data_IF_415416064961
#
_entry.id   IF_415416064961
#
_cell.length_a   1.000
_cell.length_b   1.000
_cell.length_c   1.000
_cell.angle_alpha   90.00
_cell.angle_beta   90.00
_cell.angle_gamma   90.00
#
_symmetry.space_group_name_H-M   'P 1'
#
loop_
_entity.id
_entity.type
_entity.pdbx_description
1 polymer ?
#
# COMPACT_ATOMS: atom_id res chain seq x y z
N UNK A 1 -7.88 21.96 3.89
CA UNK A 1 -8.40 21.16 4.83
C UNK A 1 -8.65 19.59 4.04
N UNK A 2 -8.61 18.17 5.22
CA UNK A 2 -9.61 17.50 4.78
C UNK A 2 -10.78 16.83 5.10
N UNK A 3 -11.38 16.38 4.17
CA UNK A 3 -12.85 15.80 4.31
C UNK A 3 -12.44 14.85 5.00
N UNK A 4 -13.73 14.68 6.05
CA UNK A 4 -13.79 13.74 7.02
C UNK A 4 -14.20 12.08 5.83
N UNK A 5 -13.72 10.84 6.17
CA UNK A 5 -14.30 9.97 5.52
C UNK A 5 -15.93 10.11 5.82
N UNK A 6 -16.77 9.53 4.33
CA UNK A 6 -18.20 9.00 4.66
C UNK A 6 -18.25 7.44 5.49
N UNK A 7 -19.08 7.54 6.00
CA UNK A 7 -19.22 5.78 6.35
C UNK A 7 -19.48 4.77 6.03
N UNK A 8 -20.04 4.81 4.45
CA UNK A 8 -19.76 3.75 3.86
C UNK A 8 -18.20 3.35 3.48
N UNK A 9 -17.44 4.32 3.29
CA UNK A 9 -16.11 3.72 2.90
C UNK A 9 -15.51 3.53 3.72
N UNK A 10 -15.71 3.93 5.23
CA UNK A 10 -14.92 3.26 6.48
C UNK A 10 -15.08 1.92 6.49
N UNK A 11 -16.62 1.92 6.33
CA UNK A 11 -17.58 0.51 6.67
C UNK A 11 -16.87 -0.65 5.36
N UNK A 12 -16.00 -0.21 4.57
CA UNK A 12 -15.61 -0.85 3.48
C UNK A 12 -14.19 -1.16 4.06
N UNK A 13 -13.77 -0.47 4.55
CA UNK A 13 -11.81 -0.01 5.07
C UNK A 13 -11.82 -0.63 6.49
N UNK A 14 -13.08 -0.79 7.07
CA UNK A 14 -13.20 -2.10 8.22
C UNK A 14 -13.44 -3.17 7.78
N UNK A 15 -14.04 -3.50 7.21
CA UNK A 15 -13.92 -4.78 6.63
C UNK A 15 -12.88 -5.18 6.32
N UNK A 16 -12.12 -4.32 4.87
CA UNK A 16 -10.87 -5.35 4.85
C UNK A 16 -9.62 -5.58 5.85
N UNK A 17 -10.20 -4.68 6.52
CA UNK A 17 -8.89 -4.41 7.95
C UNK A 17 -8.49 -5.85 8.71
N UNK A 18 -10.09 -6.38 8.63
CA UNK A 18 -10.00 -7.94 9.41
C UNK A 18 -9.40 -8.69 8.81
N UNK A 19 -8.93 -8.75 7.80
CA UNK A 19 -8.57 -9.94 7.07
C UNK A 19 -7.25 -9.61 6.01
N UNK A 20 -6.78 -8.47 6.27
CA UNK A 20 -5.48 -8.09 5.40
C UNK A 20 -4.50 -8.67 6.79
N UNK A 21 -3.33 -8.57 6.15
CA UNK A 21 -2.27 -7.58 6.68
C UNK A 21 -1.73 -6.51 7.03
N UNK A 22 -1.41 -5.72 7.97
CA UNK A 22 -0.86 -4.49 8.12
C UNK A 22 0.94 -4.68 8.44
N UNK A 23 1.19 -3.42 8.35
CA UNK A 23 2.65 -3.05 8.98
C UNK A 23 2.94 -1.99 9.45
N UNK A 24 2.95 -1.58 10.58
CA UNK A 24 3.14 -0.06 10.80
C UNK A 24 4.72 0.40 10.48
N UNK A 25 4.91 2.00 10.55
CA UNK A 25 6.28 2.23 9.67
C UNK A 25 7.07 1.77 10.54
N UNK A 26 6.90 1.35 12.09
CA UNK A 26 8.51 1.19 12.79
C UNK A 26 8.83 -0.21 12.09
N UNK A 27 8.12 -1.07 11.91
CA UNK A 27 8.21 -2.74 11.61
C UNK A 27 8.58 -2.52 9.79
N UNK A 28 8.04 -1.47 8.86
CA UNK A 28 8.75 -1.18 7.87
C UNK A 28 9.47 -1.01 7.34
N UNK A 29 10.73 -0.12 8.73
CA UNK A 29 11.41 0.27 8.60
C UNK A 29 12.98 -0.98 8.91
N UNK A 30 12.44 -1.56 10.14
CA UNK A 30 13.01 -2.43 9.99
C UNK A 30 13.45 -3.82 9.40
N UNK A 31 12.35 -3.75 8.60
CA UNK A 31 12.32 -4.89 7.10
C UNK A 31 13.07 -4.50 6.30
N UNK A 32 13.02 -2.92 5.74
CA UNK A 32 13.82 -2.67 4.62
C UNK A 32 15.45 -2.49 5.19
N UNK A 33 15.60 -2.59 6.76
CA UNK A 33 17.15 -2.35 7.20
C UNK A 33 17.96 -3.58 7.02
N UNK A 34 16.87 -4.65 7.43
CA UNK A 34 17.15 -6.07 6.96
C UNK A 34 17.64 -6.48 5.71
N UNK A 35 17.15 -5.97 5.19
CA UNK A 35 17.48 -6.38 3.39
C UNK A 35 16.50 -7.00 2.76
N UNK A 36 15.36 -7.53 3.90
CA UNK A 36 14.06 -8.54 3.28
C UNK A 36 13.65 -7.86 1.92
N UNK A 37 13.70 -9.15 0.87
CA UNK A 37 12.64 -8.40 -0.64
C UNK A 37 11.91 -8.33 -0.41
N UNK A 38 11.30 -7.28 -1.32
CA UNK A 38 9.77 -6.93 -1.42
C UNK A 38 9.76 -5.73 -2.27
N UNK A 39 8.82 -5.51 -2.61
CA UNK A 39 7.87 -4.61 -3.79
C UNK A 39 7.25 -3.66 -3.36
N UNK A 40 7.26 -2.09 -3.43
CA UNK A 40 6.56 -1.45 -2.39
C UNK A 40 5.90 -0.39 -3.61
N UNK A 41 4.45 -0.55 -3.47
CA UNK A 41 3.54 -0.23 -4.44
C UNK A 41 2.68 0.96 -3.74
N UNK A 42 2.63 2.42 -4.33
CA UNK A 42 2.00 3.17 -4.10
C UNK A 42 1.06 3.36 -4.75
N UNK A 43 -0.58 2.83 -4.32
CA UNK A 43 -1.23 2.98 -5.20
C UNK A 43 -2.49 4.06 -4.85
N UNK A 44 -1.73 5.36 -4.70
CA UNK A 44 -2.29 6.29 -4.67
C UNK A 44 -2.63 6.74 -5.86
N UNK A 45 -3.42 8.03 -6.22
CA UNK A 45 -4.07 8.70 -7.67
C UNK A 45 -2.11 9.36 -8.09
N UNK A 46 -2.10 9.53 -8.94
CA UNK A 46 -1.36 9.79 -10.28
C UNK A 46 -0.66 11.19 -9.98
N UNK A 47 -1.39 12.34 -9.35
CA UNK A 47 -0.95 13.63 -9.08
C UNK A 47 -0.62 13.44 -7.61
N UNK A 48 -0.56 12.62 -6.82
CA UNK A 48 -0.41 12.55 -5.34
C UNK A 48 1.07 11.61 -5.80
N UNK A 49 1.75 10.76 -6.52
CA UNK A 49 2.23 10.23 -6.81
C UNK A 49 3.73 11.38 -7.41
N UNK A 50 3.57 11.84 -7.85
CA UNK A 50 4.32 13.29 -8.94
C UNK A 50 4.48 14.05 -7.87
N UNK A 51 3.80 14.27 -7.46
CA UNK A 51 4.35 15.73 -6.29
C UNK A 51 5.20 14.63 -5.28
N UNK A 52 5.54 13.49 -4.86
CA UNK A 52 6.53 12.75 -4.20
C UNK A 52 6.31 11.45 -3.72
N UNK A 53 7.07 10.45 -3.68
CA UNK A 53 6.34 9.18 -3.43
C UNK A 53 7.81 8.42 -2.35
N UNK A 54 7.62 7.44 -2.30
CA UNK A 54 8.96 6.63 -1.49
C UNK A 54 9.68 6.26 -2.47
N UNK A 55 11.35 6.61 -2.80
CA UNK A 55 11.72 5.81 -3.60
C UNK A 55 12.05 4.35 -3.72
N UNK A 56 12.35 4.62 -4.75
CA UNK A 56 11.87 2.91 -5.20
C UNK A 56 10.40 2.06 -5.28
N UNK A 57 9.57 2.90 -5.28
CA UNK A 57 7.93 2.53 -4.86
C UNK A 57 7.65 2.34 -6.83
N UNK A 58 6.85 1.13 -7.00
CA UNK A 58 6.33 1.13 -8.06
C UNK A 58 4.59 2.10 -7.97
N UNK A 59 4.36 2.56 -9.04
CA UNK A 59 3.34 3.28 -9.26
C UNK A 59 1.86 2.74 -9.98
N UNK A 60 0.90 1.86 -9.01
CA UNK A 60 0.24 1.22 -9.41
C UNK A 60 -1.69 1.66 -8.79
N UNK A 61 -2.09 2.47 -9.51
CA UNK A 61 -3.05 3.22 -8.68
C UNK A 61 -4.13 2.15 -8.34
N UNK A 62 -5.08 2.36 -7.33
CA UNK A 62 -5.87 1.46 -6.67
C UNK A 62 -6.84 0.98 -7.88
N UNK A 63 -7.19 2.20 -8.54
CA UNK A 63 -8.50 2.02 -9.36
C UNK A 63 -8.26 1.21 -10.98
N UNK A 64 -6.92 0.41 -10.97
CA UNK A 64 -6.32 -0.27 -11.94
C UNK A 64 -5.66 -1.25 -11.92
N UNK A 65 -5.54 -1.62 -10.26
CA UNK A 65 -4.36 -2.55 -9.73
C UNK A 65 -4.92 -3.75 -10.01
N UNK A 66 -6.27 -4.25 -9.63
CA UNK A 66 -6.71 -5.38 -10.53
C UNK A 66 -6.34 -6.06 -11.50
N UNK A 67 -6.57 -5.13 -12.60
CA UNK A 67 -6.36 -5.11 -13.99
C UNK A 67 -5.03 -5.31 -14.37
N UNK A 68 -3.76 -4.65 -14.12
CA UNK A 68 -2.43 -4.38 -13.98
C UNK A 68 -1.66 -5.51 -13.40
N UNK A 69 -1.78 -6.41 -12.00
CA UNK A 69 -0.89 -6.14 -11.03
C UNK A 69 -0.64 -7.85 -11.94
N UNK A 70 -1.15 -8.76 -12.03
CA UNK A 70 -0.94 -9.73 -12.69
C UNK A 70 0.08 -9.99 -13.81
N UNK A 71 -0.26 -8.33 -14.89
CA UNK A 71 0.69 -8.53 -15.68
C UNK A 71 2.30 -8.01 -15.46
N UNK A 72 1.84 -7.33 -14.13
CA UNK A 72 3.69 -6.27 -13.79
C UNK A 72 4.37 -7.40 -12.46
N UNK A 73 3.49 -7.86 -12.37
CA UNK A 73 4.08 -9.08 -10.74
C UNK A 73 3.50 -10.46 -10.66
N UNK A 74 3.96 -11.22 -11.92
CA UNK A 74 3.26 -12.60 -11.99
C UNK A 74 3.37 -13.69 -10.96
N UNK A 75 4.62 -13.32 -10.19
CA UNK A 75 4.76 -13.85 -9.05
C UNK A 75 3.87 -13.91 -7.90
N UNK A 76 2.97 -14.67 -7.63
CA UNK A 76 1.71 -14.60 -6.46
C UNK A 76 3.09 -15.03 -5.25
N UNK A 77 3.61 -15.08 -4.94
CA UNK A 77 4.05 -15.36 -4.00
C UNK A 77 5.59 -14.03 -3.73
N UNK A 78 5.41 -13.28 -4.72
CA UNK A 78 6.21 -12.31 -4.20
C UNK A 78 5.61 -11.51 -2.74
N UNK A 79 6.67 -10.88 -2.31
CA UNK A 79 6.09 -9.89 -1.23
C UNK A 79 5.55 -8.67 -1.20
N UNK A 80 4.50 -7.98 -1.62
CA UNK A 80 4.42 -7.08 -1.57
C UNK A 80 3.52 -5.84 -0.54
N UNK A 81 4.33 -4.87 -0.29
CA UNK A 81 4.11 -3.35 0.52
C UNK A 81 3.06 -1.98 -0.11
N UNK A 82 1.93 -2.41 0.39
CA UNK A 82 1.19 -1.60 -0.46
C UNK A 82 1.13 -0.14 0.72
N UNK A 83 1.05 1.19 0.05
CA UNK A 83 0.49 2.08 0.13
C UNK A 83 -0.22 2.89 -0.17
N UNK A 84 -1.30 4.16 0.66
CA UNK A 84 -1.61 5.05 -0.16
C UNK A 84 -1.19 6.50 0.69
N UNK A 85 -2.30 7.17 1.04
CA UNK A 85 -2.21 8.70 1.91
C UNK A 85 -2.37 8.31 3.30
N UNK A 86 -3.24 7.72 3.65
CA UNK A 86 -3.57 7.47 4.95
C UNK A 86 -3.81 5.57 5.66
N UNK A 87 -3.70 4.33 4.42
CA UNK A 87 -3.57 3.31 4.71
C UNK A 87 -5.49 2.34 4.27
N UNK A 88 -5.58 3.60 3.95
CA UNK A 88 -7.44 3.23 3.66
C UNK A 88 -7.59 2.57 2.14
N UNK A 89 -6.99 3.63 1.12
CA UNK A 89 -7.19 2.77 -0.18
C UNK A 89 -6.02 1.54 -0.22
N UNK A 90 -5.25 1.64 0.33
CA UNK A 90 -4.08 0.49 0.39
C UNK A 90 -4.64 -1.04 0.91
N UNK A 91 -5.16 -0.73 2.10
CA UNK A 91 -6.39 -1.62 2.81
C UNK A 91 -7.55 -2.20 1.79
N UNK A 92 -8.19 -1.35 1.00
CA UNK A 92 -8.87 -2.18 -0.27
C UNK A 92 -8.32 -3.03 -1.15
N UNK A 93 -7.26 -2.13 -1.58
CA UNK A 93 -6.58 -3.21 -2.36
C UNK A 93 -5.76 -3.95 -2.16
N UNK A 94 -5.60 -4.21 -0.81
CA UNK A 94 -4.36 -5.51 -0.51
C UNK A 94 -5.83 -6.42 -0.38
N UNK A 95 -6.79 -6.14 -0.01
CA UNK A 95 -7.94 -7.48 0.58
C UNK A 95 -8.23 -8.49 -1.19
N UNK A 96 -8.45 -6.88 -2.29
CA UNK A 96 -8.50 -7.50 -4.07
C UNK A 96 -7.12 -8.01 -4.11
N UNK A 97 -6.01 -8.11 -3.61
CA UNK A 97 -4.68 -8.73 -4.24
C UNK A 97 -5.23 -10.36 -3.43
N UNK A 98 -5.43 -10.11 -2.47
CA UNK A 98 -5.83 -11.45 -1.51
C UNK A 98 -6.46 -12.51 -2.30
N UNK A 99 -7.59 -11.66 -2.91
CA UNK A 99 -8.88 -12.56 -3.51
C UNK A 99 -7.90 -13.00 -4.88
N UNK A 100 -7.24 -12.47 -5.69
CA UNK A 100 -6.91 -12.65 -6.87
C UNK A 100 -5.23 -14.05 -6.46
N UNK A 101 -5.50 -14.12 -5.40
CA UNK A 101 -4.53 -14.97 -4.92
C UNK A 101 -2.97 -14.75 -4.25
N UNK A 102 -2.51 -13.56 -4.28
CA UNK A 102 -1.79 -12.71 -4.26
C UNK A 102 -1.59 -13.58 -2.33
N UNK A 103 -0.16 -14.48 -2.48
CA UNK A 103 -0.47 -14.97 -0.55
C UNK A 103 0.22 -13.94 0.09
N UNK A 104 1.12 -12.59 -0.38
CA UNK A 104 2.36 -12.35 0.64
C UNK A 104 2.08 -10.54 0.60
N UNK A 105 0.98 -10.05 0.72
CA UNK A 105 0.80 -8.76 0.32
C UNK A 105 0.10 -8.13 1.79
N UNK A 106 1.09 -6.96 1.88
CA UNK A 106 0.58 -6.34 3.13
C UNK A 106 0.46 -4.42 2.95
N UNK A 107 -0.72 -4.19 3.60
CA UNK A 107 -0.91 -2.90 3.53
C UNK A 107 -0.33 -1.89 4.57
N UNK A 108 0.43 -1.02 4.26
CA UNK A 108 1.21 0.00 5.37
C UNK A 108 0.22 0.59 5.76
N UNK A 109 -0.22 0.55 7.24
CA UNK A 109 -0.65 1.60 7.54
C UNK A 109 -0.17 2.41 7.94
N UNK A 110 -1.49 3.43 8.10
CA UNK A 110 -0.71 4.88 8.23
C UNK A 110 -0.29 5.73 6.48
N UNK A 111 0.13 5.18 6.29
CA UNK A 111 0.69 5.07 4.34
C UNK A 111 1.62 6.41 4.19
N UNK A 112 1.22 7.08 2.89
CA UNK A 112 2.42 8.50 2.76
C UNK A 112 2.77 9.02 3.80
N UNK A 113 1.83 9.44 4.52
CA UNK A 113 1.89 10.88 6.12
C UNK A 113 2.40 9.99 6.86
N UNK A 114 2.76 8.61 7.27
CA UNK A 114 3.64 7.97 8.76
C UNK A 114 5.46 7.67 7.63
N UNK A 115 5.29 7.45 6.46
CA UNK A 115 6.64 7.47 5.78
C UNK A 115 7.18 8.37 5.26
N UNK A 116 6.94 9.86 5.35
CA UNK A 116 7.35 10.97 5.18
C UNK A 116 8.18 11.07 6.06
N UNK A 117 7.80 11.04 7.74
CA UNK A 117 8.00 11.51 8.78
C UNK A 117 9.31 10.44 9.44
N UNK A 118 9.26 9.48 8.60
CA UNK A 118 10.30 8.42 9.03
C UNK A 118 11.34 8.52 8.83
N UNK A 119 11.60 9.48 7.87
CA UNK A 119 13.10 10.19 7.71
C UNK A 119 13.46 8.74 6.35
N UNK A 120 12.54 7.65 6.25
CA UNK A 120 13.07 6.82 5.07
C UNK A 120 13.41 7.67 3.73
N UNK A 121 14.14 7.33 2.53
CA UNK A 121 14.12 7.97 0.98
C UNK A 121 12.88 8.58 0.26
N UNK A 122 12.45 9.69 -0.29
CA UNK A 122 11.87 9.90 -0.72
C UNK A 122 12.47 10.47 -1.72
N UNK A 123 11.35 10.14 -3.35
CA UNK A 123 12.05 10.90 -4.71
C UNK A 123 11.31 11.50 -5.10
#
# INVERSE_FOLDING_TARGET
MDRPHSPGFLGLVGEAKKVIDEIDIAAYKKMRESGQPHLLIDVREDNEYEAGHAAGAMHIGRGIIERDIEHLVPDKHARLVLYCGGGYRSALATESLQKMGYHNVISLDGGWRVYQESGLPIE
#
